data_IF_010583232901
#
_entry.id   IF_010583232901
#
_cell.length_a   1.000
_cell.length_b   1.000
_cell.length_c   1.000
_cell.angle_alpha   90.00
_cell.angle_beta   90.00
_cell.angle_gamma   90.00
#
_symmetry.space_group_name_H-M   'P 1'
#
loop_
_entity.id
_entity.type
_entity.pdbx_description
1 polymer ?
#
# COMPACT_ATOMS: atom_id res chain seq x y z
N UNK A 1 12.03 3.71 8.13
CA UNK A 1 10.75 4.71 8.76
C UNK A 1 11.17 4.88 10.09
N UNK A 2 11.29 3.95 11.28
CA UNK A 2 11.61 4.73 12.26
C UNK A 2 12.59 5.11 12.55
N UNK A 3 13.81 4.93 12.14
CA UNK A 3 15.17 5.65 12.44
C UNK A 3 15.52 7.06 11.85
N UNK A 4 13.99 7.21 11.01
CA UNK A 4 13.94 8.73 10.29
C UNK A 4 12.66 9.41 11.17
N UNK A 5 12.40 8.70 12.19
CA UNK A 5 11.54 9.69 13.29
C UNK A 5 9.80 8.70 13.10
N UNK A 6 9.35 8.90 11.37
CA UNK A 6 8.60 8.36 11.07
C UNK A 6 7.86 7.29 11.49
N UNK A 7 6.55 6.96 12.50
CA UNK A 7 5.90 6.13 13.07
C UNK A 7 4.91 5.81 11.89
N UNK A 8 4.67 4.44 11.62
CA UNK A 8 4.42 3.73 10.45
C UNK A 8 2.98 2.48 10.82
N UNK A 9 2.06 2.57 10.63
CA UNK A 9 1.21 1.31 10.98
C UNK A 9 1.01 0.58 9.67
N UNK A 10 1.29 -0.88 10.04
CA UNK A 10 1.39 -2.18 8.92
C UNK A 10 -0.51 -2.39 9.24
N UNK A 11 -1.07 -2.65 7.91
CA UNK A 11 -1.77 -2.74 8.17
C UNK A 11 -2.77 -3.92 7.35
N UNK A 12 -2.61 -5.26 7.66
CA UNK A 12 -2.78 -6.64 6.81
C UNK A 12 -3.98 -7.24 6.18
N UNK A 13 -4.40 -6.88 4.92
CA UNK A 13 -5.70 -6.66 4.78
C UNK A 13 -5.92 -8.26 3.69
N UNK A 14 -6.06 -9.66 3.84
CA UNK A 14 -6.13 -10.61 3.44
C UNK A 14 -7.16 -10.64 2.40
N UNK A 15 -8.23 -9.84 2.98
CA UNK A 15 -9.71 -9.58 2.07
C UNK A 15 -10.59 -8.15 1.92
N UNK A 16 -10.51 -7.67 1.40
CA UNK A 16 -11.18 -6.71 0.67
C UNK A 16 -12.31 -6.48 1.53
N UNK A 17 -13.14 -7.90 0.24
CA UNK A 17 -14.49 -8.01 0.34
C UNK A 17 -15.06 -8.52 2.03
N UNK A 18 -14.55 -9.13 2.49
CA UNK A 18 -14.51 -9.19 4.35
C UNK A 18 -14.22 -7.90 5.24
N UNK A 19 -13.39 -6.97 4.71
CA UNK A 19 -12.94 -5.42 5.41
C UNK A 19 -14.28 -5.23 5.25
N UNK A 20 -14.61 -5.03 4.32
CA UNK A 20 -15.92 -3.96 3.40
C UNK A 20 -17.27 -4.13 4.18
N UNK A 21 -17.43 -5.10 4.64
CA UNK A 21 -18.60 -5.57 5.23
C UNK A 21 -18.57 -5.72 6.88
N UNK A 22 -17.34 -5.07 7.42
CA UNK A 22 -17.23 -5.13 8.47
C UNK A 22 -17.81 -3.69 9.20
N UNK A 23 -18.40 -3.45 10.75
CA UNK A 23 -18.89 -2.15 10.81
C UNK A 23 -17.88 -0.84 11.00
N UNK A 24 -18.83 0.27 10.63
CA UNK A 24 -17.89 1.81 10.42
C UNK A 24 -16.96 1.57 11.49
N UNK A 25 -17.43 1.76 12.71
CA UNK A 25 -16.36 1.88 13.97
C UNK A 25 -15.00 0.86 13.91
N UNK A 26 -15.63 -0.23 13.22
CA UNK A 26 -14.47 -1.37 13.42
C UNK A 26 -12.96 -0.70 11.85
N UNK A 27 -13.82 -0.47 10.79
CA UNK A 27 -13.04 0.16 9.24
C UNK A 27 -12.37 1.83 9.40
N UNK A 28 -13.44 2.26 10.56
CA UNK A 28 -12.87 3.89 11.18
C UNK A 28 -11.30 3.50 12.28
N UNK A 29 -11.49 2.10 13.28
CA UNK A 29 -10.70 2.23 14.16
C UNK A 29 -9.20 1.47 13.16
N UNK A 30 -9.03 0.59 12.02
CA UNK A 30 -8.14 0.02 11.51
C UNK A 30 -7.53 1.35 10.49
N UNK A 31 -8.63 1.88 9.70
CA UNK A 31 -7.87 2.68 8.58
C UNK A 31 -8.57 4.26 9.12
N UNK A 32 -8.20 5.03 10.10
CA UNK A 32 -8.01 6.65 10.52
C UNK A 32 -8.06 7.47 9.27
N UNK A 33 -9.21 8.52 8.97
CA UNK A 33 -9.39 9.08 8.04
C UNK A 33 -8.41 10.31 7.88
N UNK A 34 -7.65 10.59 8.67
CA UNK A 34 -6.74 11.89 8.94
C UNK A 34 -5.66 11.31 8.78
N UNK A 35 -5.39 9.83 9.31
CA UNK A 35 -3.81 9.47 8.91
C UNK A 35 -3.40 8.70 6.83
N UNK A 36 -2.59 9.70 6.01
CA UNK A 36 -2.12 9.16 4.83
C UNK A 36 -2.23 7.63 4.72
N UNK A 37 -2.22 7.07 3.28
CA UNK A 37 -2.07 5.71 3.53
C UNK A 37 -1.08 5.39 2.13
N UNK A 38 -0.35 4.09 1.77
CA UNK A 38 0.11 3.65 0.98
C UNK A 38 -0.08 2.28 1.16
N UNK A 39 -0.61 1.91 -0.35
CA UNK A 39 -1.07 0.26 -0.68
C UNK A 39 0.34 -0.24 -0.72
N UNK A 40 0.11 -1.61 -1.16
CA UNK A 40 1.59 -2.24 -1.14
C UNK A 40 1.08 -3.72 -1.92
N UNK A 41 0.77 -3.46 -3.08
CA UNK A 41 0.47 -5.32 -3.67
C UNK A 41 0.97 -5.39 -5.00
N UNK A 42 1.74 -6.94 -5.47
CA UNK A 42 2.02 -6.97 -6.48
C UNK A 42 1.13 -7.27 -7.78
N UNK A 43 -0.11 -6.76 -7.81
CA UNK A 43 -1.19 -6.46 -8.93
C UNK A 43 -1.23 -4.73 -8.71
N UNK A 44 -2.53 -4.72 -9.92
CA UNK A 44 -2.85 -3.39 -10.35
C UNK A 44 -3.46 -2.68 -9.12
N UNK A 45 -3.42 -1.36 -9.50
CA UNK A 45 -2.91 -0.36 -8.12
C UNK A 45 -4.63 0.73 -8.34
N UNK A 46 -5.02 0.46 -9.17
CA UNK A 46 -6.59 1.08 -9.37
C UNK A 46 -7.69 0.29 -8.30
N UNK A 47 -7.95 -0.91 -8.24
CA UNK A 47 -8.61 -1.26 -6.95
C UNK A 47 -8.12 -0.62 -5.14
N UNK A 48 -7.29 -0.23 -5.23
CA UNK A 48 -6.75 0.66 -3.60
C UNK A 48 -7.21 2.05 -3.51
N UNK A 49 -7.08 2.82 -4.53
CA UNK A 49 -8.03 3.76 -4.50
C UNK A 49 -8.55 4.29 -3.62
N UNK A 50 -10.13 3.13 -3.57
CA UNK A 50 -11.13 2.95 -2.74
C UNK A 50 -10.61 3.26 -0.94
N UNK A 51 -9.50 3.23 -0.91
CA UNK A 51 -8.59 2.57 0.38
C UNK A 51 -7.63 4.04 0.62
N UNK A 52 -6.58 4.24 -0.12
CA UNK A 52 -5.91 5.36 0.25
C UNK A 52 -6.52 6.92 -0.50
N UNK A 53 -7.31 6.61 -0.98
CA UNK A 53 -8.27 8.19 -1.63
C UNK A 53 -6.92 8.83 -2.56
N UNK A 54 -7.52 10.00 -2.96
CA UNK A 54 -6.73 10.80 -3.76
C UNK A 54 -5.47 11.33 -3.21
N UNK A 55 -5.03 11.05 -2.14
CA UNK A 55 -3.38 12.08 -1.25
C UNK A 55 -3.07 11.07 -1.19
N UNK A 56 -3.49 9.50 -0.93
CA UNK A 56 -2.64 8.41 -0.78
C UNK A 56 -1.61 8.04 -2.04
N UNK A 57 -1.11 6.71 -2.20
CA UNK A 57 -0.71 6.65 -2.77
C UNK A 57 -0.61 4.90 -2.73
N UNK A 58 -0.02 4.00 -4.21
CA UNK A 58 -0.42 2.52 -4.36
C UNK A 58 1.24 1.81 -4.71
N UNK A 59 2.08 1.59 -4.35
CA UNK A 59 3.12 0.17 -4.96
C UNK A 59 2.52 -0.95 -5.28
N UNK A 60 1.99 -0.95 -6.86
CA UNK A 60 1.72 -1.95 -7.52
C UNK A 60 2.41 -2.21 -8.40
N UNK A 61 1.11 -2.48 -9.40
CA UNK A 61 2.10 -3.21 -11.50
C UNK A 61 1.14 -3.21 -11.89
N UNK A 62 1.16 -1.91 -12.80
CA UNK A 62 -0.35 -1.69 -14.01
C UNK A 62 -0.06 -2.22 -15.28
N UNK A 63 1.24 -3.30 -15.11
CA UNK A 63 1.63 -3.66 -16.88
C UNK A 63 2.03 -5.04 -16.82
N UNK A 64 1.80 -6.13 -17.54
CA UNK A 64 2.46 -7.12 -17.69
C UNK A 64 4.08 -7.44 -17.46
N UNK A 65 4.25 -8.42 -16.80
CA UNK A 65 5.26 -9.00 -16.01
C UNK A 65 6.52 -8.92 -17.08
N UNK A 66 7.61 -10.22 -16.73
CA UNK A 66 9.00 -10.18 -17.84
C UNK A 66 9.14 -11.73 -17.25
N UNK A 67 9.86 -11.92 -18.13
CA UNK A 67 10.38 -13.66 -17.43
C UNK A 67 12.17 -13.43 -17.22
N UNK A 68 11.73 -13.53 -15.89
CA UNK A 68 12.78 -13.84 -15.33
C UNK A 68 12.75 -14.09 -13.88
N UNK A 69 13.89 -14.34 -12.63
CA UNK A 69 13.92 -14.79 -11.39
C UNK A 69 12.93 -13.67 -10.43
N UNK A 70 12.34 -14.45 -9.55
CA UNK A 70 11.10 -13.51 -8.42
C UNK A 70 12.01 -12.23 -8.21
N UNK A 71 13.37 -12.51 -7.70
CA UNK A 71 14.04 -11.44 -7.13
C UNK A 71 14.70 -9.99 -7.47
N UNK A 72 14.67 -10.77 -9.24
CA UNK A 72 15.06 -9.64 -9.78
C UNK A 72 13.76 -8.91 -10.83
N UNK A 73 13.15 -9.40 -10.55
CA UNK A 73 11.18 -8.95 -11.21
C UNK A 73 11.00 -7.99 -9.95
N UNK A 74 11.15 -8.53 -8.47
CA UNK A 74 10.29 -7.62 -7.60
C UNK A 74 11.43 -5.78 -7.85
N UNK A 75 12.34 -6.36 -8.09
CA UNK A 75 13.83 -5.16 -7.67
C UNK A 75 13.27 -4.44 -8.86
N UNK A 76 13.35 -5.03 -10.10
CA UNK A 76 12.80 -4.14 -11.36
C UNK A 76 11.57 -3.81 -11.16
N UNK A 77 10.60 -3.99 -10.84
CA UNK A 77 8.96 -3.61 -10.53
C UNK A 77 8.62 -2.74 -9.28
N UNK A 78 9.74 -2.49 -8.56
CA UNK A 78 9.85 -1.36 -7.34
C UNK A 78 9.35 -2.16 -6.41
N UNK A 79 9.22 -3.54 -6.13
CA UNK A 79 8.57 -4.36 -4.84
C UNK A 79 10.13 -3.91 -3.66
N UNK A 80 10.28 -2.59 -3.45
CA UNK A 80 11.67 -2.70 -2.30
C UNK A 80 11.12 -1.55 -1.06
N UNK A 81 11.74 -1.84 -0.17
CA UNK A 81 11.66 -1.43 0.81
C UNK A 81 12.03 0.58 0.68
N UNK A 82 13.23 0.65 0.04
CA UNK A 82 13.53 2.44 -0.59
C UNK A 82 12.12 2.79 -1.30
N UNK A 83 11.80 1.94 -2.09
CA UNK A 83 10.03 2.67 -3.23
C UNK A 83 9.20 2.84 -2.32
N UNK A 84 8.75 1.84 -1.73
CA UNK A 84 7.99 2.12 -0.28
C UNK A 84 8.02 3.66 0.72
N UNK A 85 9.19 3.04 1.02
CA UNK A 85 9.56 4.38 2.32
C UNK A 85 9.73 5.46 1.36
N UNK A 86 9.75 5.75 0.15
CA UNK A 86 10.01 7.00 -0.86
C UNK A 86 8.34 7.38 -1.07
N UNK A 87 7.34 5.97 -1.11
CA UNK A 87 5.87 6.54 -1.26
C UNK A 87 4.97 7.16 0.04
N UNK A 88 5.58 6.63 1.09
CA UNK A 88 5.33 6.83 2.57
C UNK A 88 5.44 8.37 2.54
N UNK A 89 6.83 8.89 2.27
CA UNK A 89 7.68 9.94 1.99
C UNK A 89 6.60 11.38 1.14
N UNK A 90 6.14 10.84 0.47
CA UNK A 90 5.40 11.37 -0.93
C UNK A 90 4.12 12.05 -0.62
N UNK A 91 3.60 11.29 1.09
CA UNK A 91 2.33 11.66 0.98
C UNK A 91 2.00 12.07 2.34
N UNK A 92 3.05 12.01 3.03
CA UNK A 92 3.55 13.27 4.33
C UNK A 92 3.33 14.67 4.44
#
# INVERSE_FOLDING_TARGET
MAEQGINVNVVSMPSTNVFDRQDAAYRHAVLPEHLPRVAVEAGVSDGWYKYVGTRGAVVGLDRFGESAPAAELFREFGFTAERVAAAVKAVL
#
